data_IF_537779513160
#
_entry.id   IF_537779513160
#
_cell.length_a   1.000
_cell.length_b   1.000
_cell.length_c   1.000
_cell.angle_alpha   90.00
_cell.angle_beta   90.00
_cell.angle_gamma   90.00
#
_symmetry.space_group_name_H-M   'P 1'
#
loop_
_entity.id
_entity.type
_entity.pdbx_description
1 polymer ?
#
# COMPACT_ATOMS: atom_id res chain seq x y z
N UNK A 1 17.46 -16.12 38.07
CA UNK A 1 16.70 -14.74 37.97
C UNK A 1 17.81 -13.66 37.48
N UNK A 2 17.84 -13.42 36.19
CA UNK A 2 19.21 -12.49 35.87
C UNK A 2 18.68 -11.13 36.36
N UNK A 3 19.33 -10.74 37.27
CA UNK A 3 19.63 -9.49 37.90
C UNK A 3 19.70 -8.56 37.43
N UNK A 4 18.70 -7.49 36.46
CA UNK A 4 19.69 -6.57 35.66
C UNK A 4 19.59 -5.38 36.48
N UNK A 5 21.08 -5.24 36.11
CA UNK A 5 21.28 -4.14 37.12
C UNK A 5 20.90 -2.62 35.62
N UNK A 6 20.41 -1.88 36.10
CA UNK A 6 19.94 -0.50 35.85
C UNK A 6 20.98 0.23 34.76
N UNK A 7 20.35 0.71 33.53
CA UNK A 7 21.57 1.69 33.15
C UNK A 7 22.25 2.94 33.66
N UNK A 8 20.93 3.15 34.29
CA UNK A 8 21.72 4.35 35.92
C UNK A 8 22.20 3.69 36.68
N UNK A 9 22.43 2.80 36.92
CA UNK A 9 23.28 2.51 38.53
C UNK A 9 24.52 2.76 38.30
N UNK A 10 24.84 2.94 39.56
CA UNK A 10 26.24 3.54 40.23
C UNK A 10 26.71 1.89 40.46
N UNK A 11 27.77 2.13 40.94
CA UNK A 11 29.17 1.03 40.75
C UNK A 11 28.64 0.08 42.63
N UNK A 12 28.35 1.06 43.06
CA UNK A 12 27.90 0.28 44.66
C UNK A 12 26.43 -0.28 44.58
N UNK A 13 25.63 0.65 43.76
CA UNK A 13 24.37 -0.18 43.92
C UNK A 13 24.12 -1.55 43.19
N UNK A 14 25.22 -1.30 41.96
CA UNK A 14 25.51 -2.43 41.19
C UNK A 14 25.63 -3.73 42.30
N UNK A 15 26.42 -3.49 42.70
CA UNK A 15 27.77 -4.35 43.82
C UNK A 15 26.69 -5.02 44.67
N UNK A 16 25.67 -4.27 45.48
CA UNK A 16 24.51 -4.86 45.83
C UNK A 16 23.30 -6.00 45.41
N UNK A 17 23.04 -5.23 43.86
CA UNK A 17 22.45 -6.70 43.34
C UNK A 17 23.06 -7.87 42.94
N UNK A 18 24.78 -7.42 42.41
CA UNK A 18 25.15 -8.62 42.02
C UNK A 18 25.97 -9.29 43.03
N UNK A 19 26.12 -9.14 43.94
CA UNK A 19 27.47 -9.56 45.27
C UNK A 19 26.95 -11.21 45.40
N UNK A 20 25.05 -11.47 45.05
CA UNK A 20 24.79 -12.56 45.51
C UNK A 20 24.82 -13.82 43.84
N UNK A 21 25.31 -13.48 43.03
CA UNK A 21 25.49 -14.12 41.92
C UNK A 21 26.77 -14.97 42.24
N UNK A 22 26.84 -16.00 41.62
CA UNK A 22 27.66 -17.22 41.55
C UNK A 22 28.82 -16.05 40.78
N UNK A 23 28.54 -16.19 39.12
CA UNK A 23 29.37 -15.08 38.09
C UNK A 23 29.91 -14.41 38.73
N UNK A 24 30.07 -13.46 39.85
CA UNK A 24 30.16 -12.71 40.12
C UNK A 24 31.45 -13.07 41.16
N UNK A 25 31.33 -13.49 42.07
CA UNK A 25 32.78 -14.90 42.65
C UNK A 25 33.92 -14.94 41.99
N UNK A 26 33.58 -15.25 40.25
CA UNK A 26 34.57 -16.06 39.12
C UNK A 26 35.10 -14.52 38.43
N UNK A 27 34.43 -13.76 39.09
CA UNK A 27 35.38 -12.15 38.09
C UNK A 27 36.49 -12.09 39.19
N UNK A 28 37.87 -11.71 38.49
CA UNK A 28 39.05 -11.51 38.90
C UNK A 28 39.17 -10.62 40.12
N UNK A 29 40.46 -9.59 39.09
CA UNK A 29 40.40 -8.10 40.48
C UNK A 29 39.58 -7.32 40.82
N UNK A 30 39.27 -6.38 41.42
CA UNK A 30 38.52 -5.76 41.01
C UNK A 30 37.83 -4.08 40.06
N UNK A 31 39.71 -4.29 39.40
CA UNK A 31 39.49 -3.29 38.28
C UNK A 31 38.75 -4.40 36.90
N UNK A 32 39.04 -5.31 36.69
CA UNK A 32 38.33 -6.15 35.72
C UNK A 32 36.50 -6.59 36.05
N UNK A 33 36.14 -6.17 37.59
CA UNK A 33 34.98 -6.14 37.83
C UNK A 33 34.22 -4.90 37.43
N UNK A 34 34.89 -4.32 37.55
CA UNK A 34 34.68 -2.48 37.21
C UNK A 34 34.55 -1.99 35.92
N UNK A 35 35.73 -2.70 34.97
CA UNK A 35 35.80 -2.69 33.57
C UNK A 35 34.13 -3.65 32.98
N UNK A 36 33.80 -4.88 33.32
CA UNK A 36 33.12 -5.30 32.96
C UNK A 36 31.63 -4.64 33.39
N UNK A 37 31.51 -3.70 34.09
CA UNK A 37 30.52 -2.89 34.68
C UNK A 37 30.38 -2.16 33.98
N UNK A 38 31.46 -1.08 33.29
CA UNK A 38 31.69 -0.20 32.55
C UNK A 38 30.89 -0.62 30.65
N UNK A 39 31.24 -1.47 30.47
CA UNK A 39 30.58 -2.34 29.39
C UNK A 39 29.56 -2.60 29.45
N UNK A 40 28.73 -3.33 30.53
CA UNK A 40 28.09 -3.75 30.58
C UNK A 40 26.62 -1.99 30.56
N UNK A 41 26.93 -1.69 31.07
CA UNK A 41 26.29 -0.21 31.23
C UNK A 41 26.30 0.60 29.60
N UNK A 42 27.41 0.37 28.79
CA UNK A 42 27.64 1.20 27.64
C UNK A 42 26.50 0.33 26.93
N UNK A 43 26.67 -0.84 27.27
CA UNK A 43 26.36 -2.08 26.39
C UNK A 43 24.71 -2.27 26.49
N UNK A 44 24.16 -2.14 27.48
CA UNK A 44 23.34 -1.74 27.86
C UNK A 44 22.02 -0.51 27.26
N UNK A 45 22.66 0.36 27.84
CA UNK A 45 22.28 1.83 26.99
C UNK A 45 22.07 1.57 25.18
N UNK A 46 22.77 1.27 25.07
CA UNK A 46 23.43 0.51 23.52
C UNK A 46 21.92 -0.32 22.74
N UNK A 47 21.63 -0.95 23.80
CA UNK A 47 20.67 -1.65 23.28
C UNK A 47 19.06 -1.60 23.90
N UNK A 48 18.81 -0.50 24.71
CA UNK A 48 17.67 0.18 25.03
C UNK A 48 17.35 0.93 23.85
N UNK A 49 18.94 1.59 23.60
CA UNK A 49 18.33 2.57 22.26
C UNK A 49 17.77 1.49 21.25
N UNK A 50 18.24 1.20 20.74
CA UNK A 50 18.54 -0.06 19.66
C UNK A 50 16.94 -0.78 19.80
N UNK A 51 16.44 -0.86 21.22
CA UNK A 51 14.91 -1.07 21.15
C UNK A 51 13.93 -0.60 20.86
N UNK A 52 14.01 0.92 21.47
CA UNK A 52 13.78 1.87 21.07
C UNK A 52 13.27 2.26 19.78
N UNK A 53 14.22 1.95 18.93
CA UNK A 53 14.36 2.41 17.44
C UNK A 53 13.60 1.26 16.26
N UNK A 54 14.33 0.06 17.31
CA UNK A 54 13.06 -1.22 16.42
C UNK A 54 11.55 -1.07 16.62
N UNK A 55 11.09 -1.08 17.96
CA UNK A 55 9.40 -0.16 18.78
C UNK A 55 9.18 0.03 17.43
N UNK A 56 9.78 1.80 17.62
CA UNK A 56 9.58 3.09 16.37
C UNK A 56 8.88 2.82 15.02
N UNK A 57 10.53 2.09 14.36
CA UNK A 57 10.64 1.37 13.28
C UNK A 57 9.18 0.45 12.90
N UNK A 58 9.10 -0.61 13.96
CA UNK A 58 7.73 -1.25 13.30
C UNK A 58 6.37 -0.55 13.76
N UNK A 59 6.04 -0.06 14.57
CA UNK A 59 5.05 1.08 14.81
C UNK A 59 4.94 1.87 13.57
N UNK A 60 5.78 2.17 12.56
CA UNK A 60 5.58 3.22 11.45
C UNK A 60 4.92 2.41 10.64
N UNK A 61 5.85 0.82 10.03
CA UNK A 61 5.45 0.01 9.37
C UNK A 61 3.95 -0.87 9.57
N UNK A 62 3.73 -0.84 11.12
CA UNK A 62 2.30 -1.67 11.25
C UNK A 62 0.84 -0.35 10.92
N UNK A 63 1.78 1.28 11.27
CA UNK A 63 0.74 1.89 10.66
C UNK A 63 0.32 2.09 9.21
N UNK A 64 1.71 2.14 8.57
CA UNK A 64 1.43 2.03 7.07
C UNK A 64 0.72 1.18 6.19
N UNK A 65 0.84 -0.12 7.03
CA UNK A 65 0.20 -1.62 6.53
C UNK A 65 -1.23 -1.37 7.02
N UNK A 66 -1.76 -0.69 8.00
CA UNK A 66 -3.14 -0.73 8.37
C UNK A 66 -3.79 0.10 7.38
N UNK A 67 -3.21 1.58 7.09
CA UNK A 67 -3.99 2.76 6.45
C UNK A 67 -3.61 1.80 4.70
N UNK A 68 -3.13 1.49 4.48
CA UNK A 68 -2.64 0.93 2.55
C UNK A 68 -3.86 -0.26 2.61
N UNK A 69 -4.59 -0.77 3.70
CA UNK A 69 -5.38 -2.02 3.58
C UNK A 69 -6.72 -1.87 3.97
N UNK A 70 -6.92 -0.69 4.70
CA UNK A 70 -8.30 -0.07 5.13
C UNK A 70 -9.47 0.14 4.26
N UNK A 71 -10.90 -0.45 4.25
CA UNK A 71 -11.17 0.40 2.94
C UNK A 71 -11.74 1.96 3.28
N UNK A 72 -11.70 2.09 4.70
CA UNK A 72 -12.00 3.68 4.88
C UNK A 72 -10.92 5.16 4.31
N UNK A 73 -9.60 4.05 3.93
CA UNK A 73 -8.44 5.11 3.15
C UNK A 73 -8.62 5.22 1.80
N UNK A 74 -8.52 5.89 1.48
CA UNK A 74 -8.61 6.27 0.01
C UNK A 74 -7.41 7.65 -0.07
N UNK A 75 -6.91 7.25 -1.82
CA UNK A 75 -6.42 8.80 -2.16
C UNK A 75 -6.35 9.87 -1.98
N UNK A 76 -7.88 10.35 -2.20
CA UNK A 76 -8.14 11.88 -1.34
C UNK A 76 -8.91 11.67 -0.35
N UNK A 77 -8.13 10.84 0.69
CA UNK A 77 -8.94 11.27 2.26
C UNK A 77 -7.71 11.91 2.63
N UNK A 78 -8.33 12.94 3.46
CA UNK A 78 -7.48 13.97 3.98
C UNK A 78 -7.17 13.56 5.32
N UNK A 79 -5.48 14.10 5.82
CA UNK A 79 -5.38 13.70 7.06
C UNK A 79 -6.35 14.24 8.72
N UNK A 80 -6.69 15.41 8.28
CA UNK A 80 -7.79 15.25 9.28
C UNK A 80 -8.57 14.27 9.87
N UNK A 81 -9.61 13.86 8.41
CA UNK A 81 -10.14 12.44 8.44
C UNK A 81 -9.18 11.29 9.19
N UNK A 82 -7.79 11.11 9.05
CA UNK A 82 -7.53 9.88 9.13
C UNK A 82 -7.45 10.28 11.06
N UNK A 83 -7.33 10.95 11.43
CA UNK A 83 -7.40 11.42 12.69
C UNK A 83 -8.59 11.18 13.16
N UNK A 84 -9.18 11.79 12.81
CA UNK A 84 -11.17 11.73 13.48
C UNK A 84 -11.24 10.05 13.18
N UNK A 85 -11.07 9.06 12.11
CA UNK A 85 -11.68 7.74 11.85
C UNK A 85 -10.62 7.06 12.62
N UNK A 86 -9.16 7.00 13.13
CA UNK A 86 -8.07 5.77 13.90
C UNK A 86 -7.61 6.45 15.02
N UNK A 87 -7.70 8.00 15.38
CA UNK A 87 -6.90 8.72 16.65
C UNK A 87 -7.42 7.55 17.95
N UNK A 88 -8.30 7.00 17.89
CA UNK A 88 -8.77 6.05 19.24
C UNK A 88 -7.95 5.07 19.00
N UNK A 89 -7.06 4.22 17.54
CA UNK A 89 -6.61 2.79 17.69
C UNK A 89 -5.20 2.64 17.61
N UNK A 90 -5.01 2.08 18.44
CA UNK A 90 -3.90 1.08 19.24
C UNK A 90 -2.12 1.61 17.42
N UNK A 91 -2.67 1.54 16.45
CA UNK A 91 -1.92 1.59 15.26
C UNK A 91 -1.69 2.91 14.95
N UNK A 92 -2.66 3.53 15.14
CA UNK A 92 -2.23 5.19 14.82
C UNK A 92 -1.75 5.68 16.29
N UNK A 93 -1.96 5.40 17.48
CA UNK A 93 -1.56 6.14 18.85
C UNK A 93 0.33 5.63 19.12
N UNK A 94 0.28 4.27 18.41
CA UNK A 94 1.74 3.78 19.00
C UNK A 94 2.80 4.41 17.84
N UNK A 95 2.58 5.51 16.98
CA UNK A 95 3.22 6.06 16.68
C UNK A 95 3.18 7.86 16.96
N UNK A 96 3.85 7.80 18.49
CA UNK A 96 3.94 8.91 19.08
C UNK A 96 3.98 10.54 18.31
N UNK A 97 4.68 10.87 17.49
CA UNK A 97 5.14 12.02 16.79
C UNK A 97 4.08 11.96 15.71
N UNK A 98 3.45 13.79 15.61
CA UNK A 98 2.23 14.09 14.63
C UNK A 98 2.91 13.90 13.31
N UNK A 99 4.26 14.27 13.07
CA UNK A 99 5.23 14.44 11.88
C UNK A 99 5.51 13.15 11.18
N UNK A 100 5.85 11.82 12.07
CA UNK A 100 6.08 10.67 11.40
C UNK A 100 4.53 9.96 11.01
N UNK A 101 3.48 10.32 11.47
CA UNK A 101 1.76 9.80 11.34
C UNK A 101 1.57 10.63 9.76
N UNK A 102 2.01 11.86 9.81
CA UNK A 102 1.90 12.70 8.43
C UNK A 102 2.82 12.21 7.30
N UNK A 103 4.36 11.90 7.42
CA UNK A 103 5.01 11.22 6.36
C UNK A 103 4.25 9.79 6.35
N UNK A 104 4.06 9.11 7.12
CA UNK A 104 3.71 7.45 6.65
C UNK A 104 2.09 7.61 5.68
N UNK A 105 1.40 8.95 6.48
CA UNK A 105 -0.15 9.60 5.97
C UNK A 105 0.60 9.59 4.06
N UNK A 106 1.20 10.86 4.01
CA UNK A 106 1.36 10.98 2.53
C UNK A 106 2.06 9.91 1.53
N UNK A 107 2.87 8.83 1.96
CA UNK A 107 3.57 7.64 1.58
C UNK A 107 2.70 6.79 1.39
N UNK A 108 1.65 6.58 2.19
CA UNK A 108 0.38 5.55 1.78
C UNK A 108 -0.58 6.43 0.78
N UNK A 109 -1.00 8.01 0.79
CA UNK A 109 -1.76 8.24 -0.30
C UNK A 109 -1.34 8.55 -1.44
N UNK A 110 -0.07 8.66 -1.90
CA UNK A 110 0.72 8.39 -2.93
C UNK A 110 0.39 7.47 -3.29
N UNK A 111 0.80 6.08 -2.84
CA UNK A 111 1.08 4.70 -3.12
C UNK A 111 -0.60 4.27 -3.60
N UNK A 112 -1.49 4.66 -2.63
CA UNK A 112 -2.77 4.43 -3.12
C UNK A 112 -3.16 5.05 -4.30
N UNK A 113 -2.81 6.30 -4.94
CA UNK A 113 -3.30 7.14 -6.14
C UNK A 113 -2.53 6.39 -7.24
N UNK A 114 -1.28 5.67 -7.22
CA UNK A 114 -0.45 5.31 -8.07
C UNK A 114 -1.07 3.95 -8.08
N UNK A 115 -1.29 2.97 -7.21
CA UNK A 115 -1.92 1.88 -7.30
C UNK A 115 -3.32 2.35 -8.42
N UNK A 116 -4.33 2.91 -7.65
CA UNK A 116 -5.77 3.28 -8.44
C UNK A 116 -5.17 3.81 -10.14
N UNK A 117 -4.25 4.36 -10.12
CA UNK A 117 -3.65 4.69 -11.70
C UNK A 117 -3.77 3.20 -12.57
N UNK A 118 -2.60 2.64 -12.06
CA UNK A 118 -2.35 1.56 -12.75
C UNK A 118 -3.18 0.30 -12.62
N UNK A 119 -4.30 0.30 -11.51
CA UNK A 119 -5.68 -0.52 -11.95
C UNK A 119 -6.46 -0.43 -13.06
N UNK A 120 -6.37 1.06 -12.89
CA UNK A 120 -7.40 2.09 -13.86
C UNK A 120 -7.00 1.79 -15.97
N UNK A 121 -5.25 1.65 -15.76
CA UNK A 121 -4.86 1.62 -17.18
C UNK A 121 -4.86 0.14 -17.49
N UNK A 122 -4.82 -0.56 -16.30
CA UNK A 122 -4.60 -2.35 -16.67
C UNK A 122 -6.61 -2.56 -16.88
N UNK A 123 -7.23 -2.18 -16.16
CA UNK A 123 -8.70 -2.53 -16.93
C UNK A 123 -9.19 -1.71 -17.95
N UNK A 124 -8.56 -0.72 -18.67
CA UNK A 124 -8.97 -0.03 -19.98
C UNK A 124 -8.16 -1.09 -20.80
N UNK A 125 -6.76 -1.32 -20.67
CA UNK A 125 -6.31 -2.52 -21.70
C UNK A 125 -6.79 -3.84 -21.60
N UNK A 126 -7.33 -4.25 -20.11
CA UNK A 126 -8.14 -5.47 -20.45
C UNK A 126 -9.29 -5.14 -21.82
N UNK A 127 -10.33 -4.61 -21.05
CA UNK A 127 -11.69 -3.88 -21.78
C UNK A 127 -11.28 -3.56 -22.91
N UNK A 128 -10.46 -2.86 -23.30
CA UNK A 128 -9.68 -2.66 -25.28
C UNK A 128 -9.83 -4.00 -25.64
N UNK A 129 -8.67 -4.72 -25.13
CA UNK A 129 -8.70 -6.23 -25.88
C UNK A 129 -9.97 -7.15 -25.88
N UNK A 130 -10.53 -7.23 -24.54
CA UNK A 130 -12.04 -7.85 -24.58
C UNK A 130 -13.02 -7.72 -25.56
N UNK A 131 -13.52 -6.20 -25.68
CA UNK A 131 -13.83 -5.58 -26.80
C UNK A 131 -13.70 -6.02 -28.02
N UNK A 132 -12.50 -5.67 -28.84
CA UNK A 132 -11.80 -6.19 -29.73
C UNK A 132 -12.26 -7.67 -30.15
N UNK A 133 -11.97 -8.64 -28.95
CA UNK A 133 -11.79 -9.75 -29.26
C UNK A 133 -13.68 -10.36 -29.80
N UNK A 134 -14.46 -9.67 -29.23
CA UNK A 134 -16.25 -9.59 -28.94
C UNK A 134 -16.25 -9.11 -30.33
N UNK A 135 -15.98 -8.00 -30.92
CA UNK A 135 -16.16 -7.59 -32.24
C UNK A 135 -15.67 -8.18 -33.40
N UNK A 136 -14.70 -9.09 -33.17
CA UNK A 136 -13.29 -10.00 -33.95
C UNK A 136 -14.60 -11.31 -34.39
N UNK A 137 -15.45 -11.64 -33.41
CA UNK A 137 -16.76 -12.62 -33.38
C UNK A 137 -17.73 -12.57 -33.83
N UNK A 138 -18.10 -11.11 -34.35
CA UNK A 138 -19.14 -10.99 -34.45
C UNK A 138 -18.88 -10.46 -36.64
N UNK A 139 -19.69 -11.42 -36.86
CA UNK A 139 -19.89 -11.44 -38.29
C UNK A 139 -21.04 -10.20 -39.04
N UNK A 140 -21.46 -9.39 -38.27
CA UNK A 140 -22.22 -9.07 -38.80
C UNK A 140 -22.25 -7.21 -38.65
N UNK A 141 -20.94 -7.14 -38.01
CA UNK A 141 -20.22 -5.46 -38.02
C UNK A 141 -19.53 -5.81 -39.18
N UNK A 142 -19.83 -4.46 -39.93
CA UNK A 142 -18.86 -4.21 -41.24
C UNK A 142 -18.93 -2.58 -41.28
N UNK A 143 -18.21 -2.19 -42.16
CA UNK A 143 -17.76 -0.57 -43.02
C UNK A 143 -18.99 -0.06 -42.49
N UNK A 144 -20.18 -0.34 -42.58
CA UNK A 144 -21.36 0.62 -42.51
C UNK A 144 -21.47 0.39 -41.48
N UNK A 145 -21.81 -0.45 -40.73
CA UNK A 145 -22.54 -0.26 -39.44
C UNK A 145 -21.95 1.06 -38.58
N UNK A 146 -23.00 1.56 -38.13
CA UNK A 146 -23.27 2.90 -37.08
C UNK A 146 -22.64 2.56 -36.03
N UNK A 147 -22.32 3.72 -34.86
CA UNK A 147 -22.18 3.07 -33.50
C UNK A 147 -23.18 2.41 -33.04
N UNK A 148 -24.38 3.08 -33.06
CA UNK A 148 -25.90 3.11 -32.49
C UNK A 148 -26.36 1.43 -32.71
N UNK A 149 -25.84 0.98 -34.06
CA UNK A 149 -26.60 0.06 -34.29
C UNK A 149 -25.16 -1.06 -33.88
N UNK A 150 -23.95 -0.79 -33.52
CA UNK A 150 -22.55 -1.41 -32.85
C UNK A 150 -23.35 -1.19 -31.87
N UNK A 151 -23.27 -0.24 -31.05
CA UNK A 151 -24.02 -0.12 -29.39
C UNK A 151 -25.00 -1.44 -29.05
N UNK A 152 -26.18 -1.39 -29.86
CA UNK A 152 -27.35 -2.42 -29.46
C UNK A 152 -26.51 -3.82 -30.07
N UNK A 153 -26.27 -3.86 -31.01
CA UNK A 153 -25.63 -5.41 -31.16
C UNK A 153 -24.84 -6.07 -30.00
N UNK A 154 -23.50 -4.94 -29.43
CA UNK A 154 -22.82 -5.34 -27.97
C UNK A 154 -23.73 -5.23 -26.90
N UNK A 155 -24.76 -4.77 -26.81
CA UNK A 155 -25.82 -4.90 -26.01
C UNK A 155 -26.82 -6.27 -25.47
N UNK A 156 -26.37 -6.78 -27.09
CA UNK A 156 -27.52 -8.08 -27.74
C UNK A 156 -26.30 -9.40 -27.34
N UNK A 157 -24.96 -8.96 -27.21
CA UNK A 157 -24.04 -10.20 -27.04
C UNK A 157 -24.02 -10.50 -25.43
N UNK A 158 -24.46 -11.49 -24.78
CA UNK A 158 -24.28 -12.02 -23.61
C UNK A 158 -22.94 -11.60 -23.17
N UNK A 159 -21.83 -12.60 -23.88
CA UNK A 159 -20.42 -12.15 -23.52
C UNK A 159 -20.37 -10.75 -22.96
N UNK A 160 -20.64 -9.68 -23.58
CA UNK A 160 -20.92 -8.11 -23.64
C UNK A 160 -21.09 -7.88 -22.16
N UNK A 161 -22.76 -8.44 -22.11
CA UNK A 161 -23.65 -7.74 -21.50
C UNK A 161 -23.66 -8.62 -20.34
N UNK A 162 -22.63 -9.54 -19.80
CA UNK A 162 -22.75 -9.92 -18.36
C UNK A 162 -21.34 -9.26 -18.01
N UNK A 163 -20.47 -8.45 -18.33
CA UNK A 163 -18.98 -8.47 -17.79
C UNK A 163 -19.64 -6.37 -17.81
N UNK A 164 -19.52 -6.43 -16.23
CA UNK A 164 -20.07 -5.24 -15.69
C UNK A 164 -18.98 -4.43 -16.22
N UNK A 165 -17.89 -5.00 -15.80
CA UNK A 165 -16.41 -3.60 -16.35
C UNK A 165 -16.77 -3.10 -17.25
N UNK A 166 -16.90 -3.66 -18.93
CA UNK A 166 -16.92 -3.85 -20.08
C UNK A 166 -17.95 -3.07 -20.42
N UNK A 167 -19.30 -3.08 -19.35
CA UNK A 167 -20.31 -2.31 -19.44
C UNK A 167 -20.18 -0.79 -19.07
N UNK A 168 -19.85 -0.46 -17.80
CA UNK A 168 -18.99 0.51 -17.42
C UNK A 168 -17.82 1.55 -18.06
N UNK A 169 -17.35 0.46 -19.41
CA UNK A 169 -16.30 1.20 -20.02
C UNK A 169 -17.55 1.50 -21.32
N UNK A 170 -18.58 1.12 -21.54
CA UNK A 170 -19.51 1.33 -22.94
C UNK A 170 -20.11 2.87 -22.28
N UNK A 171 -20.72 2.87 -21.52
CA UNK A 171 -21.35 3.90 -20.32
C UNK A 171 -20.47 5.41 -20.30
N UNK A 172 -19.43 5.34 -20.02
CA UNK A 172 -18.18 5.82 -20.09
C UNK A 172 -17.94 6.81 -21.01
N UNK A 173 -17.92 5.68 -22.56
CA UNK A 173 -17.56 6.08 -23.83
C UNK A 173 -18.53 6.89 -24.26
N UNK A 174 -20.43 5.98 -24.30
CA UNK A 174 -21.38 6.98 -24.17
C UNK A 174 -21.63 8.22 -23.89
N UNK A 175 -21.31 8.40 -22.58
CA UNK A 175 -21.46 9.80 -22.02
C UNK A 175 -19.85 10.82 -22.31
N UNK A 176 -19.23 10.29 -22.90
CA UNK A 176 -17.52 11.26 -23.65
C UNK A 176 -18.33 11.48 -24.73
N UNK A 177 -19.22 10.51 -25.89
CA UNK A 177 -19.79 10.40 -26.74
C UNK A 177 -20.66 11.57 -27.11
N UNK A 178 -21.28 11.74 -25.86
CA UNK A 178 -22.37 13.25 -26.22
C UNK A 178 -21.14 14.81 -26.55
N UNK A 179 -19.97 14.75 -25.95
CA UNK A 179 -19.18 15.66 -25.38
C UNK A 179 -18.15 15.72 -26.58
N UNK A 180 -17.35 14.74 -27.08
CA UNK A 180 -16.32 14.98 -27.93
C UNK A 180 -15.70 13.04 -28.54
N UNK A 181 -15.84 13.19 -29.67
CA UNK A 181 -14.86 12.31 -30.23
C UNK A 181 -15.56 10.98 -30.86
N UNK A 182 -15.43 10.59 -32.46
CA UNK A 182 -16.13 10.15 -32.99
C UNK A 182 -14.67 8.96 -33.39
N UNK A 183 -13.38 9.44 -32.94
CA UNK A 183 -11.90 8.40 -33.11
C UNK A 183 -11.69 7.26 -32.67
N UNK A 184 -12.51 6.87 -31.12
CA UNK A 184 -12.57 5.69 -31.11
C UNK A 184 -12.86 4.65 -31.59
N UNK A 185 -14.32 5.08 -31.92
CA UNK A 185 -14.88 3.78 -32.49
C UNK A 185 -14.61 3.86 -34.17
N UNK A 186 -13.35 4.62 -34.82
CA UNK A 186 -13.06 5.02 -35.84
C UNK A 186 -11.75 3.94 -35.97
N UNK A 187 -11.34 4.30 -34.59
CA UNK A 187 -9.72 3.84 -34.24
C UNK A 187 -10.25 2.35 -34.14
N UNK A 188 -10.82 1.80 -33.62
CA UNK A 188 -11.40 0.00 -33.26
C UNK A 188 -11.78 -0.77 -34.59
N UNK A 189 -13.05 0.31 -35.73
CA UNK A 189 -13.46 -0.22 -36.79
C UNK A 189 -11.97 -0.16 -37.91
N UNK A 190 -11.08 0.73 -37.75
CA UNK A 190 -9.84 1.33 -38.14
C UNK A 190 -8.86 -0.36 -38.21
N UNK A 191 -9.10 -0.48 -36.95
CA UNK A 191 -8.14 -1.85 -36.51
C UNK A 191 -8.77 -3.63 -36.95
N UNK A 192 -9.71 -2.94 -36.84
CA UNK A 192 -11.26 -4.49 -37.53
C UNK A 192 -10.41 -4.50 -38.95
N UNK A 193 -10.16 -3.31 -39.97
CA UNK A 193 -10.05 -3.11 -40.77
C UNK A 193 -8.57 -3.94 -41.96
N UNK A 194 -7.76 -2.56 -40.89
CA UNK A 194 -6.44 -3.08 -40.70
C UNK A 194 -5.80 -4.73 -40.72
N UNK A 195 -7.20 -5.80 -39.70
CA UNK A 195 -6.85 -7.01 -40.08
C UNK A 195 -6.99 -7.71 -41.17
N UNK A 196 -8.40 -7.63 -41.59
CA UNK A 196 -8.66 -8.06 -42.50
C UNK A 196 -8.44 -7.82 -43.93
N UNK A 197 -7.45 -6.83 -44.20
CA UNK A 197 -6.58 -6.38 -45.35
C UNK A 197 -5.14 -7.60 -45.66
N UNK A 198 -4.64 -7.80 -44.36
CA UNK A 198 -3.73 -8.52 -44.06
C UNK A 198 -3.65 -9.56 -44.34
N UNK A 199 -4.52 -10.44 -44.85
CA UNK A 199 -4.87 -11.72 -44.91
C UNK A 199 -5.60 -12.45 -46.24
#
# INVERSE_FOLDING_TARGET
MMMEVPSGATWDQALKLIQGDPRFATLGKLNERKQAFNAYKTQRLKEEKEEQRQRAKKAREDLAEFLMHNERMTSSTKYFRCEEMFGQLEAWRNVMEESDRRDIYEDVVFNLAKREKEEAKTTKRRNTKRLAEILDSMANVCHRTTWQEAQQMLLDNPTFAEDTSLLGTLFHISFNLKTYNSFIWDSLLSLKFLCSVSQ
#
